data_IF_455384758215
#
_entry.id   IF_455384758215
#
_cell.length_a   1.000
_cell.length_b   1.000
_cell.length_c   1.000
_cell.angle_alpha   90.00
_cell.angle_beta   90.00
_cell.angle_gamma   90.00
#
_symmetry.space_group_name_H-M   'P 1'
#
loop_
_entity.id
_entity.type
_entity.pdbx_description
1 polymer ?
#
# COMPACT_ATOMS: atom_id res chain seq x y z
N UNK A 1 -14.02 8.19 -12.40
CA UNK A 1 -12.59 7.45 -11.50
C UNK A 1 -13.42 7.01 -10.39
N UNK A 2 -12.76 5.99 -9.57
CA UNK A 2 -13.54 4.93 -8.74
C UNK A 2 -11.98 4.85 -7.69
N UNK A 3 -11.88 4.74 -6.65
CA UNK A 3 -11.43 4.82 -5.46
C UNK A 3 -11.22 3.75 -5.04
N UNK A 4 -10.22 2.68 -4.89
CA UNK A 4 -10.17 1.61 -3.61
C UNK A 4 -9.78 1.86 -2.41
N UNK A 5 -9.82 1.77 -1.73
CA UNK A 5 -9.51 2.26 -0.20
C UNK A 5 -8.96 1.02 0.53
N UNK A 6 -7.92 0.92 0.81
CA UNK A 6 -6.76 0.15 1.75
C UNK A 6 -6.49 0.91 3.20
N UNK A 7 -7.27 0.67 4.44
CA UNK A 7 -6.12 0.61 5.64
C UNK A 7 -6.87 0.28 6.63
N UNK A 8 -7.04 1.14 7.82
CA UNK A 8 -8.51 0.74 9.11
C UNK A 8 -9.60 1.03 8.53
N UNK A 9 -10.49 0.17 8.94
CA UNK A 9 -11.65 0.52 9.02
C UNK A 9 -12.06 0.86 10.16
N UNK A 10 -13.14 1.58 9.89
CA UNK A 10 -14.35 2.53 10.61
C UNK A 10 -15.25 2.57 10.46
N UNK A 11 -16.24 2.96 11.11
CA UNK A 11 -18.01 2.41 10.67
C UNK A 11 -17.97 4.10 10.89
N UNK A 12 -17.47 4.76 11.44
CA UNK A 12 -18.11 6.52 10.53
C UNK A 12 -17.13 6.87 9.19
N UNK A 13 -16.21 6.18 9.11
CA UNK A 13 -15.70 6.62 7.80
C UNK A 13 -15.99 5.68 6.67
N UNK A 14 -16.65 4.60 7.03
CA UNK A 14 -18.00 4.01 6.18
C UNK A 14 -18.79 4.81 5.52
N UNK A 15 -19.60 5.37 6.45
CA UNK A 15 -20.59 5.77 6.57
C UNK A 15 -20.38 7.50 5.96
N UNK A 16 -19.45 8.09 6.17
CA UNK A 16 -18.98 9.20 5.67
C UNK A 16 -18.60 9.46 4.12
N UNK A 17 -18.12 8.31 3.64
CA UNK A 17 -18.19 8.22 2.40
C UNK A 17 -18.97 8.05 1.75
N UNK A 18 -19.99 7.70 1.84
CA UNK A 18 -21.89 7.74 0.94
C UNK A 18 -21.95 8.86 1.42
N UNK A 19 -22.33 9.45 2.42
CA UNK A 19 -22.82 10.82 2.69
C UNK A 19 -22.24 11.76 1.94
N UNK A 20 -21.06 12.26 2.13
CA UNK A 20 -20.07 13.41 1.04
C UNK A 20 -19.90 12.70 -0.57
N UNK A 21 -21.20 11.66 -0.70
CA UNK A 21 -20.63 11.11 -1.98
C UNK A 21 -19.59 10.92 -2.64
N UNK A 22 -18.86 10.19 -2.30
CA UNK A 22 -17.00 9.94 -2.47
C UNK A 22 -16.70 8.79 -3.18
N UNK A 23 -16.34 8.84 -4.37
CA UNK A 23 -16.23 7.96 -5.71
C UNK A 23 -15.66 6.41 -5.66
N UNK A 24 -16.12 6.06 -3.80
CA UNK A 24 -15.04 4.58 -3.40
C UNK A 24 -15.80 3.81 -3.43
N UNK A 25 -15.39 2.55 -4.78
CA UNK A 25 -15.84 1.78 -5.53
C UNK A 25 -15.61 0.57 -4.40
N UNK A 26 -14.62 0.43 -3.66
CA UNK A 26 -14.10 -0.66 -3.08
C UNK A 26 -13.46 -0.30 -2.25
N UNK A 27 -13.37 -1.21 -1.06
CA UNK A 27 -12.64 -1.54 0.14
C UNK A 27 -12.16 -2.30 0.44
N UNK A 28 -10.77 -2.66 0.63
CA UNK A 28 -9.77 -3.63 1.03
C UNK A 28 -9.85 -4.21 2.35
N UNK A 29 -10.55 -5.30 2.51
CA UNK A 29 -10.86 -5.41 4.05
C UNK A 29 -9.91 -7.12 4.36
N UNK A 30 -8.37 -6.71 5.06
CA UNK A 30 -7.51 -7.18 4.84
C UNK A 30 -8.39 -8.74 5.85
N UNK A 31 -8.17 -9.52 5.69
CA UNK A 31 -8.83 -11.15 6.76
C UNK A 31 -8.21 -11.02 8.01
N UNK A 32 -8.85 -10.92 9.05
CA UNK A 32 -8.13 -11.26 10.18
C UNK A 32 -7.47 -12.82 10.76
N UNK A 33 -6.78 -13.43 11.28
CA UNK A 33 -6.04 -14.21 12.26
C UNK A 33 -6.27 -15.69 10.90
N UNK A 34 -5.91 -15.23 9.58
CA UNK A 34 -5.91 -16.40 8.23
C UNK A 34 -5.18 -16.99 7.75
N UNK A 35 -5.22 -18.40 7.30
CA UNK A 35 -3.77 -19.03 7.02
C UNK A 35 -3.07 -18.48 6.34
N UNK A 36 -3.21 -17.66 5.34
CA UNK A 36 -2.11 -17.40 4.12
C UNK A 36 -2.03 -16.34 5.09
N UNK A 37 -1.94 -15.31 6.15
CA UNK A 37 -1.36 -14.19 6.19
C UNK A 37 -1.77 -13.11 5.28
N UNK A 38 -1.26 -11.01 5.55
CA UNK A 38 -1.46 -10.19 4.60
C UNK A 38 0.03 -9.58 5.10
N UNK A 39 0.08 -9.74 3.28
CA UNK A 39 1.62 -8.80 3.10
C UNK A 39 1.70 -7.15 3.12
N UNK A 40 0.49 -6.30 3.29
CA UNK A 40 0.15 -4.62 3.06
C UNK A 40 0.76 -4.46 4.59
N UNK A 41 1.85 -3.17 4.34
CA UNK A 41 2.76 -2.74 5.29
C UNK A 41 1.87 -1.62 5.90
N UNK A 42 0.39 -1.51 5.41
CA UNK A 42 -0.53 -1.03 5.69
C UNK A 42 -1.55 -1.16 6.97
N UNK A 43 -0.62 -2.64 7.56
CA UNK A 43 -1.72 -3.38 8.57
C UNK A 43 -1.94 -2.32 9.91
N UNK A 44 -2.81 -2.20 10.15
CA UNK A 44 -3.14 -1.59 11.87
C UNK A 44 -2.54 -2.63 12.61
N UNK A 45 -1.55 -2.17 13.65
CA UNK A 45 -1.24 -2.94 14.58
C UNK A 45 -1.63 -4.19 15.19
N UNK A 46 -3.03 -3.98 15.86
CA UNK A 46 -4.22 -4.95 16.15
C UNK A 46 -5.02 -5.58 15.43
N UNK A 47 -4.88 -6.82 15.08
CA UNK A 47 -5.96 -7.61 14.18
C UNK A 47 -7.54 -7.51 14.84
N UNK A 48 -8.31 -6.83 14.12
CA UNK A 48 -9.74 -7.09 14.42
C UNK A 48 -10.15 -8.58 14.91
N UNK A 49 -11.25 -8.95 15.49
CA UNK A 49 -12.08 -9.92 15.47
C UNK A 49 -12.74 -10.74 14.31
N UNK A 50 -12.67 -12.05 13.95
CA UNK A 50 -13.32 -12.49 12.87
C UNK A 50 -15.25 -11.98 12.78
N UNK A 51 -15.62 -12.10 14.17
CA UNK A 51 -16.55 -11.29 13.97
C UNK A 51 -17.15 -9.60 13.59
N UNK A 52 -15.99 -9.26 14.36
CA UNK A 52 -16.10 -7.74 14.12
C UNK A 52 -15.86 -7.04 12.24
N UNK A 53 -14.78 -8.02 11.60
CA UNK A 53 -14.76 -8.76 10.41
C UNK A 53 -16.02 -8.62 9.33
N UNK A 54 -16.83 -9.54 9.91
CA UNK A 54 -18.42 -10.20 9.31
C UNK A 54 -18.93 -8.84 9.47
N UNK A 55 -18.93 -8.08 10.62
CA UNK A 55 -20.03 -7.15 10.78
C UNK A 55 -19.87 -5.58 10.40
N UNK A 56 -18.49 -5.28 10.32
CA UNK A 56 -18.11 -4.42 8.84
C UNK A 56 -18.32 -5.05 7.36
N UNK A 57 -17.85 -6.04 7.19
CA UNK A 57 -18.38 -6.69 6.16
C UNK A 57 -19.83 -6.30 5.42
N UNK A 58 -20.67 -6.54 6.13
CA UNK A 58 -22.04 -6.43 5.81
C UNK A 58 -22.00 -4.37 6.05
N UNK A 59 -21.54 -3.67 6.71
CA UNK A 59 -21.57 -1.83 7.02
C UNK A 59 -21.37 -1.85 5.33
N UNK A 60 -19.93 -2.30 5.23
CA UNK A 60 -19.87 -1.99 3.50
C UNK A 60 -20.43 -2.08 2.31
N UNK A 61 -21.29 -3.76 2.42
CA UNK A 61 -22.18 -3.99 1.23
C UNK A 61 -23.34 -3.54 1.56
N UNK A 62 -24.14 -2.72 2.83
CA UNK A 62 -25.22 -2.05 2.72
C UNK A 62 -24.93 -0.54 2.33
N UNK A 63 -23.40 0.11 2.42
CA UNK A 63 -23.31 0.80 1.87
C UNK A 63 -23.15 1.50 0.12
N UNK A 64 -23.03 0.16 -0.36
CA UNK A 64 -22.88 -0.24 -2.08
C UNK A 64 -21.22 -0.28 -2.37
N UNK A 65 -20.52 -0.42 -1.27
CA UNK A 65 -19.32 -0.47 -2.05
C UNK A 65 -18.75 -1.74 -1.80
N UNK A 66 -18.09 -2.22 -2.67
CA UNK A 66 -17.55 -3.80 -2.91
C UNK A 66 -16.49 -4.42 -2.20
N UNK A 67 -16.47 -4.97 -1.00
CA UNK A 67 -15.21 -5.87 -0.45
C UNK A 67 -14.45 -6.50 -0.94
N UNK A 68 -13.18 -6.28 -0.78
CA UNK A 68 -12.17 -7.46 -1.64
C UNK A 68 -11.74 -8.10 0.11
N UNK A 69 -11.49 -9.22 -0.23
CA UNK A 69 -11.12 -9.38 0.79
C UNK A 69 -9.50 -9.83 0.51
N UNK A 70 -8.31 -9.18 1.64
CA UNK A 70 -7.27 -8.88 1.48
C UNK A 70 -6.51 -10.39 1.84
N UNK A 71 -5.79 -11.33 1.41
CA UNK A 71 -4.71 -12.33 1.76
C UNK A 71 -3.59 -12.40 0.97
N UNK A 72 -3.09 -10.78 0.82
CA UNK A 72 -2.08 -10.36 -0.05
C UNK A 72 -0.42 -10.81 0.75
N UNK A 73 -0.51 -11.80 1.60
CA UNK A 73 0.79 -12.58 1.97
C UNK A 73 1.90 -12.41 0.54
N UNK A 74 3.10 -11.98 0.81
CA UNK A 74 4.00 -12.37 -0.29
C UNK A 74 5.09 -13.48 -0.19
N UNK A 75 4.77 -14.10 1.19
CA UNK A 75 5.77 -15.79 1.76
C UNK A 75 5.02 -16.10 3.07
N UNK A 76 5.21 -17.71 2.66
CA UNK A 76 3.90 -18.11 3.30
C UNK A 76 4.67 -19.12 4.41
N UNK A 77 5.87 -18.76 4.18
CA UNK A 77 7.17 -20.38 4.83
C UNK A 77 7.03 -21.54 4.56
N UNK A 78 6.70 -21.68 3.35
CA UNK A 78 6.52 -23.04 2.58
C UNK A 78 5.33 -24.02 3.10
N UNK A 79 4.08 -23.03 3.84
CA UNK A 79 3.32 -24.00 4.60
C UNK A 79 2.42 -24.25 3.46
N UNK A 80 2.69 -23.46 2.28
CA UNK A 80 1.60 -24.68 0.53
C UNK A 80 2.09 -25.79 0.25
N UNK A 81 3.19 -26.37 1.19
CA UNK A 81 3.49 -27.81 0.93
C UNK A 81 2.92 -28.91 1.70
N UNK A 82 2.05 -27.75 2.68
CA UNK A 82 1.29 -29.30 3.71
C UNK A 82 -0.02 -28.76 3.75
N UNK A 83 -0.52 -30.43 3.73
CA UNK A 83 -2.39 -30.53 3.43
C UNK A 83 -3.13 -29.93 4.57
N UNK A 84 -2.56 -29.98 5.95
CA UNK A 84 -3.23 -29.11 6.79
C UNK A 84 -3.70 -27.98 6.38
N UNK A 85 -2.41 -27.11 5.65
CA UNK A 85 -1.94 -25.94 5.34
C UNK A 85 -3.48 -25.75 4.20
N UNK A 86 -3.69 -26.66 3.38
CA UNK A 86 -4.31 -26.82 2.06
C UNK A 86 -6.31 -26.54 2.83
N UNK A 87 -6.33 -27.72 3.91
CA UNK A 87 -7.71 -27.58 4.53
C UNK A 87 -7.97 -26.43 5.21
N UNK A 88 -7.21 -25.63 5.65
CA UNK A 88 -7.52 -24.04 6.62
C UNK A 88 -7.73 -23.16 5.84
N UNK A 89 -6.77 -23.47 4.36
CA UNK A 89 -7.24 -22.37 3.09
C UNK A 89 -8.69 -22.35 2.43
N UNK A 90 -9.13 -23.84 2.13
CA UNK A 90 -10.52 -24.72 1.79
C UNK A 90 -11.96 -23.96 2.96
N UNK A 91 -11.51 -23.78 4.10
CA UNK A 91 -12.57 -23.63 4.95
C UNK A 91 -12.62 -21.78 5.03
N UNK A 92 -11.66 -21.21 5.22
CA UNK A 92 -11.22 -19.78 4.65
C UNK A 92 -12.27 -19.72 3.33
N UNK A 93 -12.10 -20.38 2.15
CA UNK A 93 -12.28 -19.81 1.17
C UNK A 93 -14.12 -20.20 1.47
N UNK A 94 -14.46 -20.81 1.76
CA UNK A 94 -15.98 -20.85 2.40
C UNK A 94 -16.77 -20.37 2.83
N UNK A 95 -16.20 -19.46 4.01
CA UNK A 95 -16.09 -18.58 5.04
C UNK A 95 -16.56 -17.20 4.10
N UNK A 96 -15.39 -17.29 3.42
CA UNK A 96 -15.79 -15.84 2.37
C UNK A 96 -16.73 -15.92 1.62
N UNK A 97 -16.74 -16.59 1.02
CA UNK A 97 -17.74 -17.14 0.06
C UNK A 97 -19.25 -16.83 0.64
N UNK A 98 -19.32 -17.43 1.78
CA UNK A 98 -20.63 -17.33 2.80
C UNK A 98 -20.83 -15.99 3.25
N UNK A 99 -20.03 -15.12 3.05
CA UNK A 99 -20.10 -13.75 4.03
C UNK A 99 -19.97 -12.67 2.04
N UNK A 100 -20.43 -13.28 0.97
CA UNK A 100 -20.06 -12.61 -0.46
C UNK A 100 -19.04 -11.88 -0.96
N UNK A 101 -18.04 -12.63 -0.62
CA UNK A 101 -16.33 -11.78 -1.31
C UNK A 101 -16.53 -12.73 -2.47
N UNK A 102 -16.51 -11.54 -3.71
CA UNK A 102 -16.28 -11.80 -5.05
C UNK A 102 -15.12 -11.68 -5.58
N UNK A 103 -14.28 -10.57 -4.89
CA UNK A 103 -13.48 -10.04 -5.02
C UNK A 103 -11.99 -10.27 -4.34
N UNK A 104 -11.20 -10.60 -4.44
CA UNK A 104 -9.90 -11.18 -3.63
C UNK A 104 -8.63 -10.69 -3.80
N UNK A 105 -7.86 -9.89 -2.72
CA UNK A 105 -6.89 -9.34 -3.09
C UNK A 105 -5.53 -10.73 -2.76
N UNK A 106 -5.14 -10.66 -3.89
CA UNK A 106 -3.61 -11.53 -3.57
C UNK A 106 -2.31 -11.34 -4.07
N UNK A 107 -0.89 -11.97 -3.52
CA UNK A 107 -0.15 -11.53 -3.96
C UNK A 107 0.81 -12.39 -4.61
N UNK A 108 1.50 -13.26 -3.90
CA UNK A 108 1.94 -14.73 -4.12
C UNK A 108 1.05 -15.50 -5.94
N UNK A 109 2.30 -15.55 -6.54
CA UNK A 109 1.41 -16.49 -8.06
C UNK A 109 1.00 -17.92 -7.65
N UNK A 110 1.70 -18.45 -6.57
CA UNK A 110 0.96 -20.27 -6.18
C UNK A 110 -0.52 -19.82 -5.80
N UNK A 111 -0.44 -19.07 -5.08
CA UNK A 111 -1.82 -17.98 -4.29
C UNK A 111 -2.99 -17.79 -5.55
N UNK A 112 -2.11 -16.91 -6.63
CA UNK A 112 -3.42 -16.70 -7.75
C UNK A 112 -3.61 -17.95 -8.78
N UNK A 113 -3.01 -18.37 -8.61
CA UNK A 113 -3.03 -19.51 -9.58
C UNK A 113 -4.18 -20.95 -8.84
N UNK A 114 -4.06 -20.62 -7.47
CA UNK A 114 -4.66 -21.82 -6.50
C UNK A 114 -6.21 -20.99 -6.64
N UNK A 115 -6.55 -19.70 -6.32
CA UNK A 115 -7.10 -19.31 -6.44
C UNK A 115 -8.38 -19.40 -7.62
N UNK A 116 -7.35 -19.31 -8.75
CA UNK A 116 -8.28 -19.62 -9.73
C UNK A 116 -8.77 -20.92 -10.02
N UNK A 117 -8.01 -21.60 -9.52
CA UNK A 117 -8.78 -22.99 -9.95
C UNK A 117 -9.75 -23.45 -8.65
N UNK A 118 -9.86 -23.09 -7.69
CA UNK A 118 -10.96 -23.67 -6.43
C UNK A 118 -11.70 -21.94 -6.24
N UNK A 119 -11.67 -21.15 -6.62
CA UNK A 119 -12.56 -20.08 -6.73
C UNK A 119 -12.52 -19.48 -8.25
N UNK A 120 -13.20 -20.11 -9.49
CA UNK A 120 -12.97 -19.64 -10.58
C UNK A 120 -14.23 -18.56 -10.46
N UNK A 121 -15.15 -18.17 -9.78
CA UNK A 121 -15.93 -17.03 -9.99
C UNK A 121 -15.93 -15.76 -9.55
N UNK A 122 -14.41 -15.92 -8.59
CA UNK A 122 -13.26 -14.52 -7.94
C UNK A 122 -13.11 -13.85 -8.44
N UNK A 123 -12.94 -12.73 -8.65
CA UNK A 123 -12.27 -11.35 -9.37
C UNK A 123 -11.08 -11.56 -8.43
N UNK A 124 -9.76 -11.84 -8.88
CA UNK A 124 -8.28 -11.95 -8.33
C UNK A 124 -8.12 -10.13 -8.79
N UNK A 125 -7.37 -9.98 -7.78
CA UNK A 125 -6.39 -8.44 -7.64
C UNK A 125 -5.20 -8.91 -7.22
N UNK A 126 -3.87 -8.53 -7.88
CA UNK A 126 -3.07 -8.42 -7.90
C UNK A 126 -2.43 -7.16 -6.32
N UNK A 127 -1.90 -7.46 -5.21
CA UNK A 127 -1.27 -6.39 -4.50
C UNK A 127 -0.12 -5.78 -5.42
N UNK A 128 0.09 -4.81 -5.02
CA UNK A 128 1.05 -3.72 -5.59
C UNK A 128 3.03 -4.17 -4.57
N UNK A 129 2.48 -4.94 -3.69
CA UNK A 129 3.55 -6.26 -3.01
C UNK A 129 4.22 -6.70 -4.29
N UNK A 130 3.86 -6.74 -5.04
CA UNK A 130 4.70 -7.79 -6.53
C UNK A 130 5.49 -6.77 -7.55
N UNK A 131 5.87 -5.88 -6.91
CA UNK A 131 6.62 -4.92 -7.54
C UNK A 131 5.96 -4.78 -9.28
N UNK A 132 4.98 -4.63 -9.81
CA UNK A 132 4.92 -5.02 -11.04
C UNK A 132 5.10 -3.27 -11.56
N UNK A 133 5.80 -3.48 -12.57
CA UNK A 133 6.74 -2.26 -13.22
C UNK A 133 6.92 -2.46 -14.89
N UNK A 134 6.31 -3.74 -15.21
CA UNK A 134 6.51 -4.09 -16.32
C UNK A 134 5.14 -4.75 -17.21
N UNK A 135 4.93 -4.15 -18.62
CA UNK A 135 3.95 -5.32 -19.13
C UNK A 135 4.49 -6.63 -19.10
N UNK A 136 5.30 -7.29 -19.05
CA UNK A 136 5.84 -8.50 -19.19
C UNK A 136 5.50 -9.03 -17.91
N UNK A 137 5.84 -8.75 -16.73
CA UNK A 137 5.56 -8.73 -15.57
C UNK A 137 3.70 -9.15 -15.05
N UNK A 138 2.97 -8.09 -15.71
CA UNK A 138 1.53 -8.24 -15.89
C UNK A 138 0.98 -9.43 -16.62
N UNK A 139 1.22 -9.46 -18.07
CA UNK A 139 0.93 -10.77 -18.45
C UNK A 139 1.14 -11.87 -17.99
N UNK A 140 2.20 -11.96 -17.11
CA UNK A 140 2.81 -13.47 -16.61
C UNK A 140 1.57 -13.44 -15.66
N UNK A 141 1.05 -12.81 -14.66
CA UNK A 141 0.04 -12.46 -13.90
C UNK A 141 -1.19 -12.87 -14.70
N UNK A 142 -1.30 -12.55 -15.91
CA UNK A 142 -2.95 -12.42 -16.05
C UNK A 142 -3.13 -14.27 -16.59
N UNK A 143 -1.92 -14.67 -17.13
CA UNK A 143 -1.42 -15.95 -17.64
C UNK A 143 -1.84 -17.40 -16.19
N UNK A 144 -1.50 -16.72 -15.09
CA UNK A 144 -1.64 -17.16 -13.77
C UNK A 144 -3.07 -16.89 -13.27
N UNK A 145 -3.91 -15.90 -13.81
CA UNK A 145 -5.19 -15.85 -13.46
C UNK A 145 -5.78 -14.59 -12.77
N UNK A 146 -5.07 -13.31 -12.49
CA UNK A 146 -5.27 -12.35 -11.95
C UNK A 146 -5.95 -11.43 -12.89
N UNK A 147 -6.76 -10.54 -12.49
CA UNK A 147 -7.56 -9.78 -13.36
C UNK A 147 -7.56 -8.28 -13.23
N UNK A 148 -6.89 -7.92 -12.46
CA UNK A 148 -6.85 -6.51 -11.96
C UNK A 148 -4.96 -6.99 -10.97
N UNK A 149 -4.23 -5.61 -11.43
CA UNK A 149 -3.49 -5.24 -10.60
C UNK A 149 -3.02 -4.04 -10.26
N UNK A 150 -2.73 -3.76 -9.38
CA UNK A 150 -2.23 -2.64 -8.65
C UNK A 150 -1.31 -2.12 -8.80
N UNK A 151 -0.29 -1.68 -9.68
CA UNK A 151 0.69 -1.27 -10.20
C UNK A 151 2.06 -0.68 -9.32
N UNK A 152 2.79 -0.72 -9.23
CA UNK A 152 4.03 -0.25 -8.10
C UNK A 152 4.39 1.13 -8.34
N UNK A 153 4.00 1.69 -7.21
CA UNK A 153 4.47 3.19 -6.97
C UNK A 153 5.53 3.53 -7.98
N UNK A 154 7.03 3.39 -7.70
CA UNK A 154 7.71 3.43 -9.17
C UNK A 154 7.97 3.67 -10.31
N UNK A 155 6.39 3.10 -11.03
CA UNK A 155 6.09 3.29 -12.25
C UNK A 155 5.35 4.76 -12.56
N UNK A 156 4.50 5.16 -11.61
CA UNK A 156 2.98 5.82 -11.73
C UNK A 156 3.66 7.76 -12.43
N UNK A 157 4.99 7.72 -12.28
CA UNK A 157 5.61 9.01 -13.15
C UNK A 157 6.32 8.20 -14.56
N UNK A 158 6.10 7.64 -14.69
CA UNK A 158 6.78 6.82 -16.16
C UNK A 158 5.26 6.85 -16.98
N UNK A 159 5.18 7.68 -17.81
CA UNK A 159 4.19 8.03 -18.54
C UNK A 159 3.82 7.01 -19.76
N UNK A 160 5.54 6.67 -20.26
CA UNK A 160 5.77 5.73 -21.27
C UNK A 160 5.47 4.32 -20.84
N UNK A 161 5.68 4.23 -19.27
CA UNK A 161 5.94 2.58 -19.08
C UNK A 161 3.76 2.54 -18.91
N UNK A 162 2.86 3.64 -18.08
CA UNK A 162 1.98 3.50 -18.39
C UNK A 162 1.03 3.09 -19.69
N UNK A 163 1.81 4.41 -20.41
CA UNK A 163 1.03 3.98 -22.20
C UNK A 163 0.85 2.85 -22.09
N UNK A 164 2.09 1.86 -22.25
CA UNK A 164 2.46 0.36 -22.26
C UNK A 164 1.76 -0.49 -21.76
N UNK A 165 0.87 -0.08 -20.59
CA UNK A 165 0.03 -1.08 -19.80
C UNK A 165 -1.08 -0.85 -20.16
N UNK A 166 -1.96 0.26 -20.21
CA UNK A 166 -3.21 0.56 -21.07
C UNK A 166 -3.09 0.37 -22.66
N UNK A 167 -1.98 0.19 -23.62
CA UNK A 167 -2.33 -0.21 -24.97
C UNK A 167 -2.26 -2.23 -24.41
N UNK A 168 -1.66 -2.34 -23.43
CA UNK A 168 -1.99 -4.11 -23.14
C UNK A 168 -3.04 -4.27 -23.04
N UNK A 169 -3.98 -3.74 -21.94
CA UNK A 169 -5.29 -4.01 -21.95
C UNK A 169 -6.65 -3.57 -23.30
N UNK A 170 -6.14 -2.79 -23.89
CA UNK A 170 -6.86 -2.31 -25.23
C UNK A 170 -6.69 -3.43 -26.20
N UNK A 171 -5.40 -3.86 -26.14
CA UNK A 171 -5.14 -5.84 -26.87
C UNK A 171 -6.87 -5.77 -27.69
N UNK A 172 -7.13 -6.50 -28.79
CA UNK A 172 -7.95 -7.10 -29.05
C UNK A 172 -7.78 -8.34 -29.87
N UNK A 173 -6.41 -8.79 -29.25
CA UNK A 173 -6.15 -10.42 -28.93
C UNK A 173 -6.71 -12.05 -28.54
N UNK A 174 -7.85 -11.38 -27.87
CA UNK A 174 -8.73 -12.43 -27.35
C UNK A 174 -8.31 -13.07 -25.46
N UNK A 175 -7.58 -12.38 -25.35
CA UNK A 175 -6.38 -12.62 -23.96
C UNK A 175 -7.70 -11.86 -23.16
N UNK A 176 -7.57 -12.76 -21.75
CA UNK A 176 -8.59 -12.08 -20.53
C UNK A 176 -7.99 -10.30 -20.51
N UNK A 177 -9.78 -9.79 -20.29
CA UNK A 177 -9.21 -8.19 -20.00
C UNK A 177 -8.41 -8.27 -18.72
N UNK A 178 -7.39 -7.39 -18.49
CA UNK A 178 -6.83 -7.03 -17.52
C UNK A 178 -7.04 -5.26 -17.11
N UNK A 179 -7.22 -5.21 -15.96
CA UNK A 179 -7.07 -3.77 -14.95
C UNK A 179 -6.33 -3.42 -14.57
N UNK A 180 -5.84 -2.35 -14.71
CA UNK A 180 -4.81 -1.64 -13.88
C UNK A 180 -5.36 -0.83 -12.72
N UNK A 181 -4.94 -0.10 -11.56
CA UNK A 181 -4.72 0.31 -10.56
C UNK A 181 -3.58 1.18 -10.38
N UNK A 182 -4.03 2.45 -10.33
CA UNK A 182 -3.30 3.31 -9.95
C UNK A 182 -2.84 3.22 -8.37
N UNK A 183 -1.25 3.58 -7.58
CA UNK A 183 -1.41 4.31 -6.36
C UNK A 183 -1.34 5.76 -6.44
N UNK A 184 -2.68 5.89 -5.20
CA UNK A 184 -2.21 7.47 -5.63
C UNK A 184 -0.89 8.26 -4.05
N UNK A 185 -1.35 7.58 -2.84
CA UNK A 185 -0.49 8.04 -1.94
C UNK A 185 0.30 6.89 -1.17
N UNK A 186 1.21 5.75 -1.57
CA UNK A 186 2.20 5.20 -1.18
C UNK A 186 3.41 5.90 -0.99
N UNK A 187 3.74 6.63 -0.07
CA UNK A 187 4.58 7.32 0.68
C UNK A 187 6.33 6.36 0.73
N UNK A 188 6.10 5.46 -0.03
CA UNK A 188 7.18 4.49 0.19
C UNK A 188 8.14 4.81 -0.67
N UNK A 189 9.90 4.86 0.04
CA UNK A 189 10.92 5.12 -0.92
C UNK A 189 10.71 4.71 -2.17
N UNK A 190 11.46 5.94 -3.31
CA UNK A 190 11.50 5.59 -4.74
C UNK A 190 13.15 4.16 -4.77
N UNK A 191 12.76 3.72 -5.92
CA UNK A 191 13.63 2.53 -5.55
C UNK A 191 14.36 1.81 -4.69
N UNK A 192 12.91 1.30 -3.51
CA UNK A 192 13.33 1.29 -2.04
C UNK A 192 13.80 -0.74 -2.25
N UNK A 193 14.94 -0.92 -1.93
CA UNK A 193 16.43 -1.85 -1.83
C UNK A 193 14.99 -3.34 -0.57
N UNK A 194 14.28 -2.55 0.19
CA UNK A 194 13.36 -3.20 1.34
C UNK A 194 12.23 -3.68 1.15
N UNK A 195 11.89 -3.47 -0.07
CA UNK A 195 10.78 -3.99 -0.75
C UNK A 195 9.99 -4.84 -0.01
N UNK A 196 10.81 -5.98 -0.96
CA UNK A 196 10.33 -7.06 -0.29
C UNK A 196 10.88 -8.19 0.85
N UNK A 197 11.23 -7.50 1.59
CA UNK A 197 11.55 -7.82 3.26
C UNK A 197 10.66 -7.29 3.85
N UNK A 198 10.26 -5.95 3.50
CA UNK A 198 9.29 -5.53 4.46
C UNK A 198 7.62 -6.01 3.97
N UNK A 199 7.49 -6.59 3.00
CA UNK A 199 5.75 -7.39 3.03
C UNK A 199 6.26 -8.21 3.35
N UNK A 200 7.39 -9.35 3.30
CA UNK A 200 7.59 -10.96 3.43
C UNK A 200 7.50 -10.66 5.36
N UNK A 201 8.18 -9.64 6.00
CA UNK A 201 8.18 -9.55 7.58
C UNK A 201 6.59 -9.32 7.84
N UNK A 202 5.78 -8.17 6.81
CA UNK A 202 4.64 -8.13 7.61
C UNK A 202 3.74 -9.77 7.13
N UNK A 203 4.02 -10.49 6.10
CA UNK A 203 3.32 -11.75 5.68
C UNK A 203 3.38 -12.90 7.07
N UNK A 204 4.56 -13.11 7.31
CA UNK A 204 5.13 -13.66 8.37
C UNK A 204 4.12 -13.49 9.73
N UNK A 205 4.12 -12.29 10.39
CA UNK A 205 3.37 -11.52 11.41
C UNK A 205 2.12 -11.84 11.41
N UNK A 206 1.75 -12.24 10.53
CA UNK A 206 0.04 -11.81 10.23
C UNK A 206 -0.36 -13.53 9.39
N UNK A 207 0.41 -14.60 9.40
CA UNK A 207 -0.08 -16.15 8.82
C UNK A 207 -0.37 -16.67 10.15
N UNK A 208 -1.99 -17.46 10.33
CA UNK A 208 -1.88 -17.97 11.15
C UNK A 208 -2.11 -19.12 10.61
N UNK A 209 -0.92 -19.68 10.65
CA UNK A 209 -1.25 -21.63 9.91
C UNK A 209 -1.35 -22.47 10.57
N UNK A 210 -2.38 -23.73 10.69
CA UNK A 210 -3.15 -24.52 11.15
C UNK A 210 -1.50 -25.81 11.28
N UNK A 211 -0.66 -25.58 10.61
CA UNK A 211 0.59 -26.50 10.74
C UNK A 211 1.75 -26.07 11.84
N UNK A 212 1.59 -25.16 12.21
CA UNK A 212 2.54 -24.83 13.48
C UNK A 212 1.27 -23.97 14.46
N UNK A 213 0.60 -24.44 15.29
CA UNK A 213 -0.67 -23.91 15.96
C UNK A 213 0.22 -23.01 17.05
N UNK A 214 1.44 -23.50 17.68
CA UNK A 214 2.03 -22.94 18.25
C UNK A 214 3.18 -21.40 18.05
N UNK A 215 2.66 -21.36 16.87
CA UNK A 215 3.27 -19.93 16.13
C UNK A 215 2.69 -18.98 17.14
N UNK A 216 3.70 -18.34 18.09
CA UNK A 216 2.95 -16.88 18.87
C UNK A 216 3.44 -16.53 17.42
N UNK A 217 2.05 -15.06 17.42
CA UNK A 217 2.40 -14.22 15.81
C UNK A 217 3.47 -13.31 16.69
N UNK A 218 4.08 -13.35 15.50
CA UNK A 218 5.44 -12.70 16.13
C UNK A 218 5.26 -11.72 15.56
N UNK A 219 4.00 -10.69 15.87
CA UNK A 219 4.25 -9.53 15.86
C UNK A 219 4.45 -8.78 16.59
N UNK A 220 4.58 -8.77 17.46
CA UNK A 220 5.06 -8.36 19.11
C UNK A 220 6.49 -9.20 19.10
N UNK A 221 7.46 -8.66 17.98
CA UNK A 221 8.95 -8.23 18.72
C UNK A 221 8.68 -6.80 19.39
N UNK A 222 8.83 -7.38 20.84
CA UNK A 222 8.48 -5.79 22.01
C UNK A 222 9.85 -5.16 21.58
N UNK A 223 10.05 -4.34 20.94
CA UNK A 223 11.40 -3.20 20.83
C UNK A 223 12.21 -3.84 20.19
N UNK A 224 11.81 -4.75 19.22
CA UNK A 224 12.98 -5.23 18.50
C UNK A 224 13.71 -5.70 16.78
N UNK A 225 12.11 -5.06 15.85
CA UNK A 225 12.46 -5.89 14.48
C UNK A 225 11.56 -5.06 13.59
N UNK A 226 12.31 -3.88 13.19
CA UNK A 226 11.64 -3.18 11.46
C UNK A 226 12.71 -2.50 10.75
N UNK A 227 13.59 -3.15 10.71
CA UNK A 227 14.92 -2.99 9.71
C UNK A 227 14.91 -2.25 8.13
N UNK A 228 13.64 -2.55 7.77
CA UNK A 228 12.99 -1.79 6.68
C UNK A 228 12.67 -0.25 6.75
N UNK A 229 11.58 -0.44 8.02
CA UNK A 229 11.36 0.99 8.06
C UNK A 229 12.58 1.97 9.08
N UNK A 230 13.33 1.79 9.78
CA UNK A 230 14.09 2.29 10.45
C UNK A 230 15.34 3.05 9.15
N UNK A 231 15.65 2.46 8.18
CA UNK A 231 16.28 2.86 7.32
C UNK A 231 15.26 3.78 6.27
N UNK A 232 14.07 3.33 6.21
CA UNK A 232 13.50 4.22 5.23
C UNK A 232 13.32 5.71 5.99
N UNK A 233 12.87 5.38 7.51
CA UNK A 233 13.23 6.56 8.00
C UNK A 233 14.42 7.81 8.45
N UNK A 234 15.13 6.70 8.69
CA UNK A 234 16.45 7.39 8.28
C UNK A 234 16.95 7.65 7.32
N UNK A 235 16.96 7.78 6.09
CA UNK A 235 16.76 8.11 4.96
C UNK A 235 16.14 9.38 4.79
N UNK A 236 14.79 8.83 5.19
CA UNK A 236 13.93 10.52 4.97
C UNK A 236 14.20 11.49 5.77
N UNK A 237 14.61 11.22 7.05
CA UNK A 237 15.00 12.44 8.22
C UNK A 237 16.77 13.21 7.36
N UNK A 238 17.25 12.12 7.15
CA UNK A 238 18.31 12.93 6.77
C UNK A 238 18.13 13.60 5.03
N UNK A 239 17.56 13.20 4.52
CA UNK A 239 17.24 13.66 3.01
C UNK A 239 15.89 13.51 2.47
N UNK A 240 15.86 14.65 2.82
CA UNK A 240 14.04 15.32 2.60
C UNK A 240 13.14 15.61 1.30
N UNK A 241 14.46 15.28 0.76
CA UNK A 241 14.45 14.97 -1.09
C UNK A 241 13.27 13.48 -1.43
N UNK A 242 13.81 12.67 -0.60
CA UNK A 242 13.10 11.46 -0.75
C UNK A 242 11.47 11.46 -0.47
N UNK A 243 11.09 12.44 0.72
CA UNK A 243 9.42 12.42 0.79
C UNK A 243 8.96 13.09 -0.68
N UNK A 244 9.84 14.02 -1.49
CA UNK A 244 9.27 14.20 -3.19
C UNK A 244 9.48 12.85 -3.68
N UNK A 245 10.54 12.55 -3.93
CA UNK A 245 10.83 10.94 -5.05
C UNK A 245 9.62 9.99 -4.47
N UNK A 246 8.96 10.05 -3.74
CA UNK A 246 8.17 8.76 -2.61
C UNK A 246 6.69 8.75 -3.94
N UNK A 247 6.15 7.30 -3.72
CA UNK A 247 5.46 6.71 -4.65
C UNK A 247 3.62 7.21 -4.52
N UNK A 248 4.14 9.02 -4.70
CA UNK A 248 2.63 9.28 -4.85
C UNK A 248 2.37 10.08 -6.01
N UNK A 249 1.10 10.79 -6.49
CA UNK A 249 0.64 11.30 -7.41
C UNK A 249 -0.19 12.53 -6.82
N UNK A 250 0.08 13.76 -7.27
CA UNK A 250 -0.35 14.97 -7.16
C UNK A 250 -2.27 14.84 -7.44
N UNK A 251 -3.26 15.63 -6.73
CA UNK A 251 -4.33 16.07 -6.66
C UNK A 251 -4.44 16.53 -7.80
N UNK A 252 -3.61 17.34 -8.37
CA UNK A 252 -2.90 18.71 -9.55
C UNK A 252 -3.16 17.74 -11.18
N UNK A 253 -2.58 16.45 -10.85
CA UNK A 253 -2.29 15.94 -12.00
C UNK A 253 -3.27 14.52 -12.14
N UNK A 254 -4.52 14.16 -11.50
CA UNK A 254 -5.19 13.09 -11.58
C UNK A 254 -5.66 12.45 -12.99
N UNK A 255 -6.24 13.78 -13.27
CA UNK A 255 -6.66 14.10 -14.91
C UNK A 255 -6.11 13.65 -16.19
N UNK A 256 -4.26 13.45 -15.89
CA UNK A 256 -3.19 13.17 -16.47
C UNK A 256 -3.59 11.63 -17.00
N UNK A 257 -3.68 11.03 -15.45
CA UNK A 257 -4.14 9.14 -15.74
C UNK A 257 -5.41 9.25 -16.05
N UNK A 258 -6.42 9.80 -15.93
CA UNK A 258 -7.51 9.69 -16.68
C UNK A 258 -7.75 9.86 -18.25
N UNK A 259 -6.98 10.96 -18.75
CA UNK A 259 -6.60 11.24 -20.08
C UNK A 259 -6.18 9.60 -20.78
N UNK A 260 -4.45 9.26 -20.00
CA UNK A 260 -4.38 8.41 -20.19
C UNK A 260 -4.83 6.72 -20.20
N UNK A 261 -6.32 6.89 -19.48
CA UNK A 261 -7.10 5.64 -19.93
C UNK A 261 -7.26 4.95 -18.16
N UNK A 262 -6.67 5.12 -17.40
CA UNK A 262 -6.79 5.07 -16.26
C UNK A 262 -8.17 5.41 -15.28
N UNK A 263 -8.94 4.67 -14.56
CA UNK A 263 -10.03 5.20 -14.09
C UNK A 263 -9.80 4.91 -12.30
N UNK A 264 -9.54 3.43 -12.15
CA UNK A 264 -9.30 2.96 -11.09
C UNK A 264 -8.09 3.69 -10.00
N UNK A 265 -8.15 3.95 -8.68
CA UNK A 265 -6.92 4.54 -8.35
C UNK A 265 -6.73 3.80 -6.53
N UNK A 266 -5.88 3.12 -6.33
CA UNK A 266 -5.35 2.44 -4.65
C UNK A 266 -4.86 3.84 -3.83
N UNK A 267 -5.69 4.04 -2.88
CA UNK A 267 -5.38 4.90 -1.75
C UNK A 267 -5.52 3.74 -0.71
N UNK A 268 -4.16 4.35 0.34
CA UNK A 268 -4.03 3.74 1.54
C UNK A 268 -4.64 5.20 2.59
N UNK A 269 -5.33 4.60 3.71
CA UNK A 269 -5.80 5.67 4.97
C UNK A 269 -4.76 4.92 5.95
N UNK A 270 -3.35 4.61 6.10
CA UNK A 270 -3.13 4.27 7.30
C UNK A 270 -2.77 4.89 8.29
N UNK A 271 -3.47 4.84 9.90
CA UNK A 271 -2.64 5.50 10.57
C UNK A 271 -3.44 7.25 10.55
N UNK A 272 -4.45 7.40 9.34
CA UNK A 272 -5.03 8.52 8.97
C UNK A 272 -6.21 8.81 9.68
N UNK A 273 -6.60 9.89 10.59
CA UNK A 273 -8.12 10.26 10.74
C UNK A 273 -9.25 9.80 9.53
N UNK A 274 -10.37 9.81 10.39
CA UNK A 274 -11.42 9.70 9.20
C UNK A 274 -11.48 10.89 8.22
N UNK A 275 -11.47 12.56 9.13
CA UNK A 275 -11.40 13.58 8.53
C UNK A 275 -10.66 14.11 7.41
N UNK A 276 -9.29 13.07 7.41
CA UNK A 276 -8.31 13.42 6.83
C UNK A 276 -8.43 12.84 5.10
N UNK A 277 -8.76 11.02 5.67
CA UNK A 277 -9.47 10.50 4.39
C UNK A 277 -10.31 11.28 3.48
N UNK A 278 -11.37 11.38 4.53
CA UNK A 278 -12.40 12.21 3.54
C UNK A 278 -11.84 13.42 2.60
N UNK A 279 -10.95 14.30 3.48
CA UNK A 279 -10.36 15.38 3.04
C UNK A 279 -9.51 15.20 1.70
N UNK A 280 -8.51 14.27 2.22
CA UNK A 280 -7.63 13.10 1.08
C UNK A 280 -8.41 13.16 -0.79
N UNK A 281 -9.64 12.13 -0.01
CA UNK A 281 -10.52 11.58 -1.30
C UNK A 281 -11.32 12.87 -1.91
N UNK A 282 -11.48 14.25 -1.21
CA UNK A 282 -12.12 15.20 -2.25
C UNK A 282 -10.79 15.89 -2.66
N UNK A 283 -10.07 15.89 -2.35
CA UNK A 283 -8.47 16.62 -3.09
C UNK A 283 -8.40 16.08 -4.49
N UNK A 284 -8.16 14.79 -4.64
CA UNK A 284 -8.22 13.94 -5.29
C UNK A 284 -9.21 14.34 -6.64
N UNK A 285 -10.60 13.94 -5.76
CA UNK A 285 -11.92 14.29 -6.50
C UNK A 285 -12.01 15.92 -7.02
N UNK A 286 -11.37 16.60 -6.84
CA UNK A 286 -11.58 17.77 -7.20
C UNK A 286 -10.28 18.44 -7.78
N UNK A 287 -8.73 17.62 -7.66
CA UNK A 287 -8.04 17.99 -8.73
C UNK A 287 -7.57 19.50 -7.89
N UNK A 288 -7.34 19.11 -6.48
CA UNK A 288 -6.68 20.17 -5.90
C UNK A 288 -5.89 20.05 -5.01
N UNK A 289 -5.12 20.62 -3.62
CA UNK A 289 -4.97 20.33 -2.41
C UNK A 289 -5.40 21.66 -1.28
N UNK A 290 -6.08 21.06 -0.84
CA UNK A 290 -6.39 22.37 0.71
C UNK A 290 -6.08 22.22 2.02
N UNK A 291 -4.93 21.58 1.96
CA UNK A 291 -4.49 21.28 3.61
C UNK A 291 -2.86 21.02 3.23
N UNK A 292 -2.32 20.81 4.51
CA UNK A 292 -0.92 19.88 4.36
C UNK A 292 -0.29 18.97 3.36
N UNK A 293 0.26 19.22 2.57
CA UNK A 293 0.93 18.23 1.65
C UNK A 293 1.35 16.43 2.10
N UNK A 294 2.04 16.73 3.24
CA UNK A 294 2.39 15.67 4.16
C UNK A 294 1.71 14.81 4.41
N UNK A 295 0.35 15.33 5.21
CA UNK A 295 -0.89 14.71 5.57
C UNK A 295 -1.39 13.38 4.43
N UNK A 296 -1.03 14.16 3.20
CA UNK A 296 -1.62 13.43 2.01
C UNK A 296 -1.24 11.67 1.78
N UNK A 297 0.09 11.90 1.98
CA UNK A 297 1.30 10.85 1.80
C UNK A 297 0.90 9.44 3.07
N UNK A 298 0.34 8.43 2.61
CA UNK A 298 0.44 7.03 3.21
C UNK A 298 1.83 6.53 4.05
N UNK A 299 2.26 6.88 4.75
CA UNK A 299 3.73 6.87 5.23
C UNK A 299 3.83 5.31 6.20
N UNK A 300 4.25 4.16 6.28
CA UNK A 300 4.16 3.16 7.33
C UNK A 300 5.07 4.07 8.22
N UNK A 301 4.88 3.76 9.80
CA UNK A 301 5.70 4.06 11.16
C UNK A 301 6.14 2.61 11.57
N UNK A 302 7.41 3.17 12.32
CA UNK A 302 8.54 1.99 12.68
C UNK A 302 7.71 1.41 13.56
N UNK A 303 7.39 0.11 13.97
CA UNK A 303 6.72 -0.62 15.24
C UNK A 303 7.82 -0.90 16.17
N UNK A 304 6.36 -0.68 17.31
CA UNK A 304 7.21 -0.95 18.88
C UNK A 304 7.08 0.61 19.41
N UNK A 305 7.17 0.40 20.73
CA UNK A 305 7.09 1.91 21.71
C UNK A 305 7.99 2.76 21.33
N UNK A 306 9.39 2.47 20.93
CA UNK A 306 10.24 3.35 20.86
C UNK A 306 9.64 4.38 19.88
N UNK A 307 8.68 4.09 18.69
CA UNK A 307 8.19 5.08 17.71
C UNK A 307 6.66 5.61 18.54
N UNK A 308 6.92 7.26 18.58
CA UNK A 308 6.02 7.88 19.77
C UNK A 308 4.97 8.48 18.42
N UNK A 309 3.85 9.02 19.02
CA UNK A 309 2.89 9.65 17.92
C UNK A 309 2.94 10.75 17.03
N UNK A 310 3.74 11.83 17.61
CA UNK A 310 4.28 12.92 17.43
C UNK A 310 5.56 12.84 16.61
N UNK A 311 6.14 11.53 16.45
CA UNK A 311 7.36 10.86 15.52
C UNK A 311 6.17 10.76 13.63
N UNK A 312 5.96 12.27 13.31
CA UNK A 312 5.51 12.28 12.33
C UNK A 312 6.11 13.29 11.26
N UNK A 313 5.93 13.04 9.61
CA UNK A 313 6.79 14.03 8.82
C UNK A 313 6.30 15.60 9.23
N UNK A 314 5.24 15.51 9.40
CA UNK A 314 4.55 17.21 10.06
C UNK A 314 5.39 17.98 11.03
N UNK A 315 5.76 17.06 11.93
CA UNK A 315 6.79 17.21 12.83
C UNK A 315 8.34 17.99 12.72
N UNK A 316 8.64 17.35 11.52
CA UNK A 316 9.69 17.80 10.98
C UNK A 316 9.99 18.55 10.11
N UNK A 317 9.05 18.48 9.31
CA UNK A 317 9.14 19.35 8.18
C UNK A 317 7.80 20.02 7.80
N UNK A 318 7.30 21.21 6.69
CA UNK A 318 6.55 22.07 6.20
C UNK A 318 6.82 21.62 4.85
N UNK A 319 5.84 21.89 4.36
CA UNK A 319 5.96 22.04 2.72
C UNK A 319 4.89 23.06 2.76
N UNK A 320 4.60 23.74 1.49
CA UNK A 320 4.12 24.78 1.46
C UNK A 320 3.26 24.61 -0.37
N UNK A 321 2.13 24.72 0.01
CA UNK A 321 0.89 24.21 -1.05
C UNK A 321 1.17 24.52 -2.46
N UNK A 322 2.02 25.81 -2.25
CA UNK A 322 2.22 26.61 -3.75
C UNK A 322 3.45 25.85 -4.46
N UNK A 323 4.64 25.35 -3.07
CA UNK A 323 5.65 24.89 -3.39
C UNK A 323 5.56 23.19 -4.21
N UNK A 324 4.44 22.47 -3.47
CA UNK A 324 3.70 21.75 -3.61
C UNK A 324 3.48 21.38 -5.37
N UNK A 325 2.75 22.54 -5.62
CA UNK A 325 1.83 22.84 -6.97
C UNK A 325 2.94 23.08 -7.95
N UNK A 326 3.66 24.14 -7.77
CA UNK A 326 4.75 23.88 -8.42
C UNK A 326 5.54 22.75 -9.18
N UNK A 327 6.07 22.01 -7.95
CA UNK A 327 6.88 20.78 -8.30
C UNK A 327 6.35 19.86 -8.92
N UNK A 328 4.60 19.95 -9.01
CA UNK A 328 4.17 18.89 -9.98
C UNK A 328 3.79 19.48 -11.00
N UNK A 329 3.85 20.72 -11.44
CA UNK A 329 3.52 21.78 -12.79
C UNK A 329 5.05 21.38 -13.61
N UNK A 330 5.92 21.25 -12.76
CA UNK A 330 7.14 21.42 -13.49
C UNK A 330 7.97 19.95 -13.37
N UNK A 331 7.29 19.00 -12.93
CA UNK A 331 8.47 17.63 -12.94
C UNK A 331 8.00 16.99 -14.22
N UNK A 332 9.52 16.64 -14.61
CA UNK A 332 9.34 15.97 -15.87
C UNK A 332 8.41 14.48 -16.23
N UNK A 333 7.30 14.95 -16.43
CA UNK A 333 6.25 13.66 -17.18
C UNK A 333 6.99 13.18 -18.74
N UNK A 334 7.56 12.09 -18.88
CA UNK A 334 7.96 12.02 -20.56
C UNK A 334 7.78 10.62 -21.10
N UNK A 335 8.69 9.98 -22.36
CA UNK A 335 7.97 8.62 -23.04
C UNK A 335 9.06 7.84 -22.28
N UNK A 336 10.03 8.31 -21.29
CA UNK A 336 11.34 7.70 -21.08
C UNK A 336 10.76 8.38 -19.20
N UNK A 337 11.51 7.14 -18.79
CA UNK A 337 11.31 7.02 -16.94
C UNK A 337 12.71 8.48 -16.71
N UNK A 338 12.15 9.46 -16.66
CA UNK A 338 13.02 11.09 -16.42
C UNK A 338 14.13 10.86 -15.46
N UNK A 339 15.77 10.51 -16.64
CA UNK A 339 16.91 10.01 -15.59
C UNK A 339 16.92 10.34 -14.46
N UNK A 340 17.63 8.98 -13.38
CA UNK A 340 17.60 9.31 -12.25
C UNK A 340 18.05 10.61 -11.70
N UNK A 341 19.11 11.03 -13.08
CA UNK A 341 20.02 12.22 -11.99
C UNK A 341 19.60 13.41 -12.29
N UNK A 342 18.28 13.24 -13.30
CA UNK A 342 17.24 14.53 -13.47
C UNK A 342 16.23 14.30 -12.60
N UNK A 343 15.78 13.50 -12.11
CA UNK A 343 14.73 13.78 -11.11
C UNK A 343 15.28 14.12 -9.17
N UNK A 344 16.59 13.15 -9.29
CA UNK A 344 17.60 13.80 -8.11
C UNK A 344 17.75 15.34 -7.69
N UNK A 345 18.04 15.92 -9.18
CA UNK A 345 18.99 17.39 -9.28
C UNK A 345 17.51 18.13 -8.72
N UNK A 346 16.20 17.68 -9.70
CA UNK A 346 14.79 18.52 -9.77
C UNK A 346 14.24 18.56 -8.31
N UNK A 347 14.17 17.21 -7.52
CA UNK A 347 13.81 17.05 -6.18
C UNK A 347 14.87 17.68 -5.32
N UNK A 348 16.09 17.75 -5.33
CA UNK A 348 17.14 18.18 -4.29
C UNK A 348 16.66 19.97 -4.47
N UNK A 349 16.50 20.18 -6.02
CA UNK A 349 16.48 22.09 -5.68
C UNK A 349 14.97 22.13 -4.90
N UNK A 350 13.72 21.65 -5.10
CA UNK A 350 13.02 21.78 -4.35
C UNK A 350 13.11 21.25 -3.02
N UNK A 351 13.60 20.58 -2.72
CA UNK A 351 13.70 19.96 -0.87
C UNK A 351 14.64 20.96 0.03
N UNK A 352 15.66 22.51 -0.77
CA UNK A 352 15.72 23.16 -0.02
C UNK A 352 14.68 24.26 0.15
N UNK A 353 13.77 24.28 -0.32
CA UNK A 353 12.57 25.58 0.05
C UNK A 353 11.53 24.74 0.76
N UNK A 354 11.86 23.30 1.45
CA UNK A 354 10.97 22.75 2.36
C UNK A 354 11.77 23.36 3.79
N UNK A 355 10.32 23.79 4.72
CA UNK A 355 10.90 24.32 5.74
C UNK A 355 11.09 22.84 7.12
N UNK A 356 12.39 23.21 7.91
CA UNK A 356 12.52 22.56 8.69
C UNK A 356 12.10 23.01 10.12
N UNK A 357 11.38 22.15 11.00
CA UNK A 357 10.23 22.66 11.79
C UNK A 357 11.18 22.70 13.14
N UNK A 358 11.63 20.99 13.72
CA UNK A 358 12.43 20.98 14.85
C UNK A 358 13.65 20.17 14.25
N UNK A 359 14.83 20.47 14.75
CA UNK A 359 16.14 20.20 14.48
C UNK A 359 16.27 18.95 15.19
N UNK A 360 16.03 19.25 16.44
CA UNK A 360 16.34 18.53 18.01
C UNK A 360 15.85 17.27 17.72
N UNK A 361 14.28 17.33 17.67
CA UNK A 361 13.38 16.61 17.95
C UNK A 361 14.03 15.26 16.70
N UNK A 362 14.86 16.11 15.24
CA UNK A 362 15.24 15.13 14.09
C UNK A 362 16.11 14.46 14.25
N UNK A 363 17.18 14.77 14.98
CA UNK A 363 18.38 14.81 15.67
C UNK A 363 18.37 13.70 16.16
N UNK A 364 17.50 13.56 17.86
CA UNK A 364 17.18 12.55 18.71
C UNK A 364 16.43 11.43 18.21
N UNK A 365 15.82 11.43 17.28
CA UNK A 365 15.40 10.51 16.20
C UNK A 365 16.17 10.08 15.59
N UNK A 366 16.63 10.72 14.65
CA UNK A 366 18.02 9.79 14.16
C UNK A 366 18.97 8.84 15.03
N UNK A 367 19.52 9.70 16.25
CA UNK A 367 19.91 8.99 17.33
C UNK A 367 19.59 7.41 17.63
N UNK A 368 18.54 7.74 18.11
CA UNK A 368 17.42 6.46 18.32
C UNK A 368 17.49 5.54 17.01
N UNK A 369 17.33 5.91 15.31
CA UNK A 369 16.97 4.80 14.64
C UNK A 369 18.83 4.58 14.52
N UNK A 370 19.57 4.95 14.88
CA UNK A 370 20.83 4.44 14.59
C UNK A 370 21.22 3.54 16.20
N UNK A 371 21.32 3.94 16.80
CA UNK A 371 21.15 2.65 18.05
C UNK A 371 20.24 1.38 17.35
N UNK A 372 19.31 1.27 17.44
CA UNK A 372 18.17 0.40 17.01
C UNK A 372 18.86 -0.71 15.90
N UNK A 373 18.93 0.20 14.44
CA UNK A 373 20.05 -0.57 13.27
C UNK A 373 21.19 -1.39 14.10
N UNK A 374 21.85 -0.38 14.60
CA UNK A 374 23.01 -1.08 14.92
C UNK A 374 23.31 -1.82 16.10
N UNK A 375 22.17 -2.54 16.71
CA UNK A 375 21.90 -3.40 18.20
C UNK A 375 21.39 -4.87 16.97
N UNK A 376 20.59 -4.44 15.92
CA UNK A 376 19.88 -5.41 14.93
C UNK A 376 21.24 -5.84 13.78
N UNK A 377 22.06 -5.31 13.52
CA UNK A 377 23.48 -5.54 12.79
C UNK A 377 24.25 -6.45 13.41
N UNK A 378 24.58 -6.19 14.92
CA UNK A 378 25.55 -6.52 15.66
C UNK A 378 24.91 -8.08 16.47
N UNK A 379 23.31 -8.47 16.14
CA UNK A 379 22.83 -9.40 16.88
C UNK A 379 23.38 -9.50 17.96
N UNK A 380 22.23 -8.11 18.79
CA UNK A 380 22.75 -7.57 20.15
C UNK A 380 20.80 -7.33 20.28
N UNK A 381 19.82 -7.43 19.67
CA UNK A 381 18.15 -7.58 20.07
C UNK A 381 18.24 -8.92 21.04
N UNK A 382 18.07 -7.85 22.63
CA UNK A 382 17.50 -9.86 23.05
C UNK A 382 16.26 -9.61 22.73
N UNK A 383 15.58 -10.97 23.13
CA UNK A 383 14.02 -11.16 23.13
C UNK A 383 13.38 -11.12 24.55
#
# INVERSE_FOLDING_TARGET
MKFILDGQLDRDLINKIKEENLPVSHIIMHVPNNPMGNGSIFLPPNQITFDDFKSLTQLVQDNGIIPIAGLDSTCQGNFEAHAEHYKGIMSLLKNLQELGYNDILLSSPNNVGFFKENYPGAKIYLSYAQYTTSTNRAKIFNDVGAHSLILHPDVIRSFGVLKGFIQMRDRKDGSELLDFIIPLNIGCNWGCIYWYQHHNLQSHRTINSPVFPEQTNISDIENGFDYPLLNCWKNRLKRPENILKSGWISPYNITDYINLGYDKFYFSSYKMSNDFVINALKSFKEGKIDKNFLDLISIPYPYGDYWKDDYKLSSFFEFDSDLVKDFCEQIPYGEHYPQELKIDKYCNEFSKKITIKNQDLREKVLDMIADKINKIEKGTVQR
#
